data_IF_196269986000
#
_entry.id   IF_196269986000
#
_cell.length_a   1.000
_cell.length_b   1.000
_cell.length_c   1.000
_cell.angle_alpha   90.00
_cell.angle_beta   90.00
_cell.angle_gamma   90.00
#
_symmetry.space_group_name_H-M   'P 1'
#
loop_
_entity.id
_entity.type
_entity.pdbx_description
1 polymer ?
#
# COMPACT_ATOMS: atom_id res chain seq x y z
N UNK A 1 1.47 -3.34 -1.47
CA UNK A 1 1.36 -1.92 -0.05
C UNK A 1 2.29 -2.57 1.66
N UNK A 2 2.12 -4.09 1.15
CA UNK A 2 2.08 -4.65 2.93
C UNK A 2 3.67 -4.94 2.84
N UNK A 3 4.44 -4.95 4.23
CA UNK A 3 5.58 -5.48 4.57
C UNK A 3 5.79 -6.76 4.79
N UNK A 4 4.54 -6.97 5.57
CA UNK A 4 5.02 -8.61 6.05
C UNK A 4 3.47 -8.82 6.33
N UNK A 5 3.43 -10.17 6.50
CA UNK A 5 1.65 -10.52 6.98
C UNK A 5 2.19 -11.69 7.73
N UNK A 6 1.13 -10.81 9.12
CA UNK A 6 1.43 -11.96 10.50
C UNK A 6 0.10 -13.15 10.73
N UNK A 7 0.32 -14.15 10.88
CA UNK A 7 -1.30 -14.40 11.62
C UNK A 7 -1.02 -14.76 12.56
N UNK A 8 -2.05 -14.06 13.65
CA UNK A 8 -2.64 -14.00 15.11
C UNK A 8 -3.52 -14.76 15.19
N UNK A 9 -3.84 -15.20 16.66
CA UNK A 9 -5.02 -15.91 17.14
C UNK A 9 -5.71 -14.83 17.80
N UNK A 10 -6.64 -14.83 17.48
CA UNK A 10 -8.07 -13.75 17.94
C UNK A 10 -8.32 -12.42 17.27
N UNK A 11 -8.91 -11.89 17.17
CA UNK A 11 -9.62 -10.75 16.58
C UNK A 11 -9.75 -9.20 16.47
N UNK A 12 -8.38 -9.40 17.94
CA UNK A 12 -7.57 -8.13 18.09
C UNK A 12 -6.47 -8.38 18.62
N UNK A 13 -5.48 -7.46 18.00
CA UNK A 13 -4.05 -7.76 18.44
C UNK A 13 -3.73 -6.33 19.38
N UNK A 14 -3.23 -6.66 20.48
CA UNK A 14 -2.32 -5.73 21.19
C UNK A 14 -1.37 -5.67 20.29
N UNK A 15 -0.65 -4.45 19.98
CA UNK A 15 0.54 -4.19 19.99
C UNK A 15 1.20 -2.88 20.24
N UNK A 16 2.78 -3.05 20.44
CA UNK A 16 3.49 -2.30 21.16
C UNK A 16 4.07 -1.82 20.06
N UNK A 17 3.71 -0.16 19.74
CA UNK A 17 4.52 0.67 19.63
C UNK A 17 5.82 1.56 20.28
N UNK A 18 7.05 1.86 19.73
CA UNK A 18 7.83 2.52 20.05
C UNK A 18 7.90 3.94 19.62
N UNK A 19 7.25 4.75 20.82
CA UNK A 19 7.53 6.01 21.07
C UNK A 19 8.73 6.13 20.39
N UNK A 20 9.00 6.91 19.63
CA UNK A 20 10.63 7.61 18.94
C UNK A 20 10.74 8.84 19.29
N UNK A 21 10.90 9.97 20.28
CA UNK A 21 10.86 11.12 20.71
C UNK A 21 12.58 11.68 19.24
N UNK A 22 11.90 11.91 18.40
CA UNK A 22 12.51 12.75 17.10
C UNK A 22 13.80 13.43 17.65
N UNK A 23 13.29 14.18 19.14
CA UNK A 23 14.52 15.83 19.43
C UNK A 23 15.52 15.05 19.32
N UNK A 24 16.40 14.43 19.43
CA UNK A 24 17.08 14.06 20.47
C UNK A 24 18.12 12.43 19.48
N UNK A 25 17.56 12.21 18.14
CA UNK A 25 18.21 10.99 17.73
C UNK A 25 19.80 11.54 17.32
N UNK A 26 20.63 12.09 17.84
CA UNK A 26 22.02 12.33 17.54
C UNK A 26 23.00 10.70 18.06
N UNK A 27 23.65 10.40 16.96
CA UNK A 27 25.09 10.05 17.22
C UNK A 27 25.93 10.77 17.57
N UNK A 28 26.64 10.84 18.95
CA UNK A 28 27.22 11.84 19.26
C UNK A 28 29.26 11.05 19.10
N UNK A 29 30.08 11.61 19.15
CA UNK A 29 31.18 11.39 19.29
C UNK A 29 31.56 11.32 20.90
N UNK A 30 31.67 10.35 21.09
CA UNK A 30 32.05 10.46 22.22
C UNK A 30 33.75 10.47 22.85
N UNK A 31 34.25 11.13 23.20
CA UNK A 31 35.73 10.68 23.67
C UNK A 31 36.32 9.45 24.41
N UNK A 32 37.15 8.76 24.11
CA UNK A 32 37.89 7.95 25.26
C UNK A 32 37.53 7.96 26.25
N UNK A 33 36.86 7.24 26.90
CA UNK A 33 36.46 7.23 28.63
C UNK A 33 35.14 7.57 28.40
N UNK A 34 34.45 8.82 27.36
CA UNK A 34 33.62 9.24 28.11
C UNK A 34 31.93 7.94 28.30
N UNK A 35 31.09 8.87 29.04
CA UNK A 35 29.70 7.71 29.24
C UNK A 35 28.91 7.36 28.07
N UNK A 36 28.64 6.59 27.51
CA UNK A 36 27.88 6.66 26.38
C UNK A 36 26.65 7.27 26.84
N UNK A 37 25.80 8.09 25.88
CA UNK A 37 24.12 8.42 26.40
C UNK A 37 23.31 7.24 25.80
N UNK A 38 22.65 6.77 27.20
CA UNK A 38 21.62 5.55 27.03
C UNK A 38 20.24 6.44 27.03
N UNK A 39 19.32 5.53 26.58
CA UNK A 39 17.86 6.12 26.67
C UNK A 39 16.92 4.94 26.77
N UNK A 40 16.13 5.60 27.45
CA UNK A 40 14.94 4.87 27.42
C UNK A 40 13.80 4.56 26.54
N UNK A 41 13.43 3.34 25.88
CA UNK A 41 12.86 3.01 25.08
C UNK A 41 11.14 3.19 25.66
N UNK A 42 10.09 3.81 25.02
CA UNK A 42 9.04 4.17 25.64
C UNK A 42 8.04 2.85 24.79
N UNK A 43 7.32 2.70 25.32
CA UNK A 43 6.26 1.85 24.91
C UNK A 43 5.07 2.21 24.75
N UNK A 44 3.80 2.16 23.84
CA UNK A 44 2.34 2.45 24.03
C UNK A 44 2.24 1.02 23.98
N UNK A 45 1.17 0.38 24.76
CA UNK A 45 -0.44 -0.33 23.62
C UNK A 45 -1.41 0.01 23.01
N UNK A 46 -1.16 -0.69 21.74
CA UNK A 46 -2.02 0.13 20.59
C UNK A 46 -3.35 -1.52 20.74
N UNK A 47 -4.62 -1.37 20.24
CA UNK A 47 -5.19 -2.44 19.75
C UNK A 47 -5.84 -1.74 18.14
N UNK A 48 -5.52 -3.28 17.73
CA UNK A 48 -5.37 -2.74 16.07
C UNK A 48 -7.25 -4.00 15.89
N UNK A 49 -7.98 -3.75 15.16
CA UNK A 49 -9.34 -4.46 15.22
C UNK A 49 -9.00 -5.03 13.89
N UNK A 50 -9.09 -6.06 13.48
CA UNK A 50 -9.62 -6.74 12.16
C UNK A 50 -11.07 -6.71 12.02
N UNK A 51 -10.94 -7.15 10.62
CA UNK A 51 -12.25 -6.80 9.77
C UNK A 51 -12.47 -8.31 8.86
N UNK A 52 -14.04 -8.31 8.91
CA UNK A 52 -14.10 -9.52 8.00
C UNK A 52 -14.22 -8.94 6.34
N UNK A 53 -13.55 -9.25 6.25
CA UNK A 53 -13.40 -9.40 4.02
C UNK A 53 -14.58 -10.80 3.91
N UNK A 54 -15.55 -10.75 2.94
CA UNK A 54 -15.74 -11.95 2.48
C UNK A 54 -16.93 -11.95 1.44
N UNK A 55 -17.57 -12.35 0.28
CA UNK A 55 -18.19 -12.39 -0.96
C UNK A 55 -18.24 -13.48 -1.05
N UNK A 56 -19.52 -13.92 -2.01
CA UNK A 56 -20.29 -14.86 -2.10
C UNK A 56 -20.78 -14.90 -3.44
N UNK A 57 -21.69 -15.85 -3.77
CA UNK A 57 -22.36 -16.28 -4.94
C UNK A 57 -23.10 -17.51 -5.15
N UNK A 58 -24.52 -17.26 -5.49
CA UNK A 58 -25.82 -18.31 -5.35
C UNK A 58 -25.93 -18.69 -6.75
N UNK A 59 -26.17 -19.86 -6.88
CA UNK A 59 -26.87 -20.74 -8.08
C UNK A 59 -27.83 -21.98 -8.07
N UNK A 60 -28.77 -21.98 -8.81
CA UNK A 60 -30.15 -22.92 -8.83
C UNK A 60 -29.13 -24.48 -9.26
N UNK A 61 -29.69 -25.27 -8.89
CA UNK A 61 -29.32 -26.67 -9.49
C UNK A 61 -29.54 -26.82 -10.87
N UNK A 62 -30.81 -26.17 -11.23
CA UNK A 62 -31.02 -26.20 -12.58
C UNK A 62 -30.11 -25.35 -13.59
N UNK A 63 -29.77 -24.55 -13.24
CA UNK A 63 -28.61 -23.52 -13.87
C UNK A 63 -27.02 -24.02 -14.20
N UNK A 64 -26.79 -25.30 -12.94
CA UNK A 64 -25.78 -25.95 -13.06
C UNK A 64 -26.07 -27.49 -13.89
N UNK A 65 -27.07 -27.86 -13.98
CA UNK A 65 -27.54 -28.75 -14.85
C UNK A 65 -27.15 -28.60 -16.39
N UNK A 66 -27.86 -27.52 -16.48
CA UNK A 66 -27.83 -26.66 -17.86
C UNK A 66 -26.58 -26.18 -18.65
N UNK A 67 -25.52 -25.62 -17.23
CA UNK A 67 -23.95 -25.05 -17.77
C UNK A 67 -23.40 -26.28 -18.40
N UNK A 68 -23.39 -25.93 -19.99
CA UNK A 68 -22.33 -27.25 -21.07
C UNK A 68 -21.08 -26.40 -20.30
N UNK A 69 -20.66 -25.42 -19.72
CA UNK A 69 -19.35 -24.79 -19.23
C UNK A 69 -19.25 -24.85 -17.94
N UNK A 70 -18.14 -25.56 -17.26
CA UNK A 70 -17.72 -24.96 -16.14
C UNK A 70 -17.58 -23.28 -15.59
N UNK A 71 -19.02 -22.95 -14.87
CA UNK A 71 -18.96 -21.25 -14.94
C UNK A 71 -18.33 -21.04 -13.31
N UNK A 72 -18.46 -22.13 -12.94
CA UNK A 72 -18.17 -21.84 -11.61
C UNK A 72 -16.65 -21.24 -10.69
N UNK A 73 -15.79 -21.52 -11.41
CA UNK A 73 -14.26 -21.26 -11.62
C UNK A 73 -14.50 -19.88 -11.82
N UNK A 74 -14.74 -19.31 -12.95
CA UNK A 74 -14.73 -18.08 -13.52
C UNK A 74 -15.68 -17.07 -12.21
N UNK A 75 -16.34 -17.36 -11.95
CA UNK A 75 -16.77 -16.99 -10.72
C UNK A 75 -16.23 -17.06 -9.35
N UNK A 76 -15.60 -17.97 -8.66
CA UNK A 76 -14.80 -17.76 -7.98
C UNK A 76 -13.28 -16.89 -7.56
N UNK A 77 -13.02 -17.39 -9.20
CA UNK A 77 -11.74 -16.39 -9.22
C UNK A 77 -12.28 -14.52 -9.39
N UNK A 78 -13.61 -14.12 -9.55
CA UNK A 78 -14.22 -13.08 -9.48
C UNK A 78 -14.44 -12.38 -8.02
N UNK A 79 -14.51 -13.77 -7.41
CA UNK A 79 -14.96 -13.32 -5.74
C UNK A 79 -13.68 -12.91 -4.81
N UNK A 80 -12.38 -14.35 -5.33
CA UNK A 80 -10.99 -13.89 -4.91
C UNK A 80 -10.50 -12.50 -5.16
N UNK A 81 -10.92 -12.16 -6.65
CA UNK A 81 -10.33 -10.90 -6.51
C UNK A 81 -11.04 -9.48 -6.16
N UNK A 82 -11.85 -9.63 -5.80
CA UNK A 82 -13.28 -8.63 -4.89
C UNK A 82 -11.96 -8.33 -3.45
N UNK A 83 -12.30 -10.20 -3.61
CA UNK A 83 -11.62 -9.79 -1.83
C UNK A 83 -10.19 -8.83 -1.88
N UNK A 84 -9.25 -9.61 -2.87
CA UNK A 84 -7.64 -8.62 -2.63
C UNK A 84 -8.14 -7.01 -2.96
N UNK A 85 -9.05 -6.68 -3.61
CA UNK A 85 -9.46 -5.11 -3.67
C UNK A 85 -9.84 -4.50 -2.79
N UNK A 86 -10.98 -5.19 -1.82
CA UNK A 86 -11.28 -4.87 -0.69
C UNK A 86 -10.11 -4.87 0.16
N UNK A 87 -9.08 -5.30 0.64
CA UNK A 87 -7.97 -5.59 1.25
C UNK A 87 -7.28 -4.39 0.87
N UNK A 88 -6.94 -4.50 -0.50
CA UNK A 88 -6.24 -3.33 -1.32
C UNK A 88 -6.83 -1.86 -0.54
N UNK A 89 -8.33 -1.63 -0.53
CA UNK A 89 -8.83 -0.24 -0.47
C UNK A 89 -8.25 -0.41 1.45
N UNK A 90 -8.49 -1.12 2.01
CA UNK A 90 -8.67 -1.27 3.66
C UNK A 90 -7.12 -0.74 3.91
N UNK A 91 -6.12 -1.54 3.46
CA UNK A 91 -4.52 -1.13 3.48
C UNK A 91 -4.19 0.34 2.98
N UNK A 92 -4.43 1.27 1.77
CA UNK A 92 -4.50 2.37 1.82
C UNK A 92 -5.29 2.99 2.33
N UNK A 93 -6.43 2.88 3.03
CA UNK A 93 -7.44 3.74 3.79
C UNK A 93 -6.38 3.82 4.95
N UNK A 94 -6.15 2.86 6.18
CA UNK A 94 -5.12 3.01 6.85
C UNK A 94 -3.78 3.57 6.56
N UNK A 95 -2.73 3.45 5.57
CA UNK A 95 -1.97 4.27 5.17
C UNK A 95 -2.11 5.88 4.90
N UNK A 96 -3.60 6.20 4.51
CA UNK A 96 -4.23 8.14 4.69
C UNK A 96 -4.39 8.54 5.93
N UNK A 97 -5.88 7.35 6.28
CA UNK A 97 -6.38 7.86 7.45
C UNK A 97 -5.47 7.64 9.22
N UNK A 98 -4.95 6.55 9.12
CA UNK A 98 -4.47 5.78 9.96
C UNK A 98 -5.01 4.56 10.55
N UNK A 99 -4.22 4.14 11.18
CA UNK A 99 -5.06 2.46 11.99
C UNK A 99 -5.51 2.72 13.67
N UNK A 100 -6.32 3.92 13.67
CA UNK A 100 -7.05 3.96 14.91
C UNK A 100 -6.16 4.85 16.10
N UNK A 101 -5.18 4.33 16.18
CA UNK A 101 -3.93 4.73 17.12
C UNK A 101 -3.17 5.94 16.27
N UNK A 102 -2.32 5.63 15.20
CA UNK A 102 -1.83 6.91 14.71
C UNK A 102 -2.62 7.53 13.89
N UNK A 103 -2.24 8.77 13.84
CA UNK A 103 -3.55 9.82 13.38
C UNK A 103 -2.97 9.38 12.05
N UNK A 104 -4.23 10.41 10.91
CA UNK A 104 -3.67 10.78 9.89
C UNK A 104 -2.17 11.26 9.20
N UNK A 105 -2.24 10.78 8.15
CA UNK A 105 -1.03 11.35 7.11
C UNK A 105 -1.33 12.72 7.00
N UNK A 106 -0.55 13.69 6.86
CA UNK A 106 -0.87 15.05 6.91
C UNK A 106 -0.38 15.34 5.54
N UNK A 107 -1.40 15.72 4.62
CA UNK A 107 -1.32 16.02 3.36
C UNK A 107 0.14 17.12 2.76
N UNK A 108 1.07 17.31 2.65
CA UNK A 108 2.17 17.50 1.89
C UNK A 108 1.73 18.17 0.65
N UNK A 109 2.36 19.34 -0.11
CA UNK A 109 1.75 19.66 -1.50
C UNK A 109 3.19 19.58 -2.22
N UNK A 110 3.12 18.67 -3.13
CA UNK A 110 4.11 18.82 -4.39
C UNK A 110 4.46 19.84 -4.66
N UNK A 111 3.43 20.88 -5.15
CA UNK A 111 4.16 22.26 -5.33
C UNK A 111 4.84 22.96 -4.34
N UNK A 112 5.31 22.66 -3.44
CA UNK A 112 6.45 23.16 -3.01
C UNK A 112 7.90 22.39 -3.01
N UNK A 113 7.70 21.72 -3.98
CA UNK A 113 9.06 20.98 -4.94
C UNK A 113 8.99 21.63 -6.18
N UNK A 114 7.65 22.55 -6.28
CA UNK A 114 7.93 22.80 -8.05
C UNK A 114 6.95 22.39 -9.08
N UNK A 115 6.72 21.06 -8.69
CA UNK A 115 5.51 20.35 -9.19
C UNK A 115 4.27 21.32 -9.71
N UNK A 116 3.53 20.95 -11.14
CA UNK A 116 2.36 21.49 -11.80
C UNK A 116 1.95 20.84 -12.57
N UNK A 117 0.98 19.12 -11.96
CA UNK A 117 0.49 18.54 -13.11
C UNK A 117 -0.79 18.47 -13.54
N UNK A 118 -0.99 20.04 -12.89
CA UNK A 118 -2.83 20.46 -13.75
C UNK A 118 -2.09 21.62 -14.30
N UNK A 119 -1.56 22.23 -14.57
CA UNK A 119 -0.83 23.34 -15.93
C UNK A 119 0.44 23.17 -16.44
N UNK A 120 1.10 24.53 -16.46
CA UNK A 120 1.99 24.79 -17.71
C UNK A 120 3.46 24.39 -17.53
N UNK A 121 3.99 23.21 -16.31
CA UNK A 121 4.98 22.88 -16.51
C UNK A 121 5.11 21.78 -17.18
N UNK A 122 6.25 20.94 -17.79
CA UNK A 122 6.52 19.93 -18.41
C UNK A 122 6.47 18.64 -17.47
N UNK A 123 6.36 17.76 -17.82
CA UNK A 123 6.67 16.56 -17.41
C UNK A 123 8.14 16.11 -16.81
N UNK A 124 8.92 16.75 -17.44
CA UNK A 124 10.42 16.47 -16.90
C UNK A 124 10.51 17.83 -15.26
N UNK A 125 9.92 18.61 -15.71
CA UNK A 125 9.75 19.91 -14.35
C UNK A 125 9.10 18.94 -13.01
N UNK A 126 8.20 18.24 -13.23
CA UNK A 126 7.44 17.73 -12.30
C UNK A 126 8.04 15.85 -11.55
N UNK A 127 8.48 15.59 -12.94
CA UNK A 127 10.09 14.60 -12.44
C UNK A 127 10.89 15.44 -11.73
N UNK A 128 11.40 16.25 -11.95
CA UNK A 128 12.72 17.02 -11.20
C UNK A 128 12.05 17.24 -10.21
N UNK A 129 11.01 17.86 -10.03
CA UNK A 129 9.82 18.12 -8.25
C UNK A 129 9.60 16.69 -7.41
N UNK A 130 9.50 15.46 -7.88
CA UNK A 130 9.04 14.37 -7.40
C UNK A 130 10.43 14.10 -6.87
N UNK A 131 11.66 13.98 -7.54
CA UNK A 131 13.04 13.30 -7.60
C UNK A 131 13.68 14.40 -6.38
N UNK A 132 13.35 15.85 -6.18
CA UNK A 132 13.60 16.69 -5.03
C UNK A 132 12.69 16.40 -3.68
N UNK A 133 11.47 16.02 -3.66
CA UNK A 133 10.85 15.10 -2.55
C UNK A 133 11.39 14.27 -2.42
N UNK A 134 11.68 13.24 -2.43
CA UNK A 134 12.36 12.06 -2.61
C UNK A 134 13.40 12.12 -1.60
N UNK A 135 14.36 12.97 -2.60
CA UNK A 135 15.06 13.16 -1.41
C UNK A 135 15.66 14.10 -0.48
N UNK A 136 14.70 15.07 -0.84
CA UNK A 136 14.57 15.93 0.99
C UNK A 136 13.81 14.88 2.35
N UNK A 137 13.29 13.58 1.79
CA UNK A 137 13.17 12.60 2.76
C UNK A 137 13.96 12.11 3.15
N UNK A 138 14.75 11.58 2.00
CA UNK A 138 16.15 10.99 2.26
C UNK A 138 16.76 11.55 3.34
N UNK A 139 17.51 12.92 3.19
CA UNK A 139 17.90 13.72 3.64
C UNK A 139 17.43 13.99 4.83
N UNK A 140 16.26 13.64 5.59
CA UNK A 140 15.81 13.44 6.49
C UNK A 140 15.49 11.82 7.48
N UNK A 141 16.14 11.37 6.59
CA UNK A 141 16.61 9.51 6.99
C UNK A 141 15.70 8.78 6.81
N UNK A 142 14.44 8.80 6.12
CA UNK A 142 13.42 7.82 5.50
C UNK A 142 13.92 7.99 3.73
N UNK A 143 13.93 6.33 3.61
CA UNK A 143 14.30 5.62 2.54
C UNK A 143 12.97 5.29 2.18
N UNK A 144 12.46 6.24 1.59
CA UNK A 144 11.25 5.52 0.31
C UNK A 144 11.65 5.04 -0.89
N UNK A 145 10.99 4.07 -0.65
CA UNK A 145 11.04 2.99 -1.96
C UNK A 145 9.81 2.56 -2.68
N UNK A 146 8.39 3.26 -2.20
CA UNK A 146 7.15 2.96 -2.88
C UNK A 146 6.37 4.17 -2.76
N UNK A 147 5.47 4.37 -4.07
CA UNK A 147 4.85 5.05 -3.91
C UNK A 147 3.18 4.34 -4.62
N UNK A 148 2.18 5.04 -4.03
CA UNK A 148 0.90 3.91 -4.44
C UNK A 148 0.15 5.54 -4.79
N UNK A 149 -0.60 5.35 -6.17
CA UNK A 149 -1.27 6.27 -6.88
C UNK A 149 -2.17 5.78 -7.29
N UNK A 150 -3.28 6.66 -7.71
CA UNK A 150 -4.27 6.03 -8.40
C UNK A 150 -3.86 6.56 -9.83
N UNK A 151 -5.07 5.56 -10.86
CA UNK A 151 -4.39 5.65 -12.18
C UNK A 151 -4.18 6.37 -13.49
N UNK A 152 -4.74 7.79 -12.96
CA UNK A 152 -4.29 9.06 -13.46
C UNK A 152 -3.19 9.63 -13.47
N UNK A 153 -2.58 9.47 -11.88
CA UNK A 153 -1.67 9.94 -11.49
C UNK A 153 -0.37 8.80 -12.16
N UNK A 154 -0.77 7.70 -11.88
CA UNK A 154 0.45 6.63 -12.61
C UNK A 154 0.61 6.43 -14.23
N UNK A 155 -0.55 6.97 -14.98
CA UNK A 155 -0.34 7.23 -16.19
C UNK A 155 0.73 8.47 -16.46
N UNK A 156 0.51 9.69 -15.62
CA UNK A 156 1.41 10.71 -16.06
C UNK A 156 2.67 10.51 -15.09
N UNK A 157 3.12 9.47 -14.20
CA UNK A 157 4.23 9.39 -13.79
C UNK A 157 4.91 8.46 -15.09
N UNK A 158 4.53 7.23 -15.60
CA UNK A 158 4.56 6.66 -16.48
C UNK A 158 5.10 7.53 -17.82
N UNK A 159 4.76 8.50 -17.97
CA UNK A 159 4.86 9.47 -19.29
C UNK A 159 5.76 10.29 -18.33
N UNK A 160 6.68 10.20 -17.75
CA UNK A 160 7.24 11.12 -16.99
C UNK A 160 8.64 10.32 -17.26
N UNK A 161 8.62 9.17 -16.89
CA UNK A 161 9.47 8.43 -16.83
C UNK A 161 10.08 7.68 -18.64
N UNK A 162 9.42 7.94 -19.27
CA UNK A 162 9.08 7.70 -20.72
C UNK A 162 10.14 8.51 -21.36
N UNK A 163 10.09 10.10 -20.86
CA UNK A 163 10.48 11.33 -21.62
C UNK A 163 11.62 11.45 -21.12
N UNK A 164 11.97 10.91 -19.73
CA UNK A 164 13.05 11.07 -19.01
C UNK A 164 14.33 10.09 -19.78
N UNK A 165 14.00 9.06 -20.30
CA UNK A 165 14.91 7.75 -20.84
C UNK A 165 14.97 7.56 -22.25
N UNK A 166 14.42 8.63 -23.10
CA UNK A 166 14.84 8.17 -24.61
C UNK A 166 15.93 8.73 -25.06
N UNK A 167 16.34 7.40 -24.66
CA UNK A 167 17.55 7.19 -25.21
C UNK A 167 17.68 5.66 -25.58
N UNK A 168 17.23 4.81 -25.58
CA UNK A 168 17.19 3.68 -26.45
C UNK A 168 15.86 2.71 -26.14
N UNK A 169 15.19 2.19 -28.05
CA UNK A 169 14.23 1.35 -27.60
C UNK A 169 14.05 -0.08 -26.78
N UNK A 170 14.94 -0.11 -26.30
CA UNK A 170 15.40 -1.56 -25.11
C UNK A 170 14.78 -0.98 -23.70
N UNK A 171 14.48 0.16 -23.21
CA UNK A 171 14.21 0.34 -22.50
C UNK A 171 12.28 0.67 -22.13
N UNK A 172 11.82 0.69 -23.27
CA UNK A 172 10.44 0.74 -23.61
C UNK A 172 10.01 -0.78 -23.94
N UNK A 173 10.73 -1.67 -24.35
CA UNK A 173 10.75 -2.80 -24.60
C UNK A 173 10.61 -3.51 -22.38
N UNK A 174 11.55 -3.21 -21.78
CA UNK A 174 11.43 -3.45 -20.38
C UNK A 174 10.57 -3.14 -19.47
N UNK A 175 9.56 -2.45 -20.02
CA UNK A 175 8.52 -1.46 -19.20
C UNK A 175 7.34 -2.91 -20.08
N UNK A 176 6.69 -3.45 -21.40
CA UNK A 176 6.10 -4.33 -21.38
C UNK A 176 6.33 -5.38 -21.14
N UNK A 177 8.12 -6.58 -21.05
CA UNK A 177 8.19 -7.49 -20.88
C UNK A 177 7.99 -7.38 -19.27
N UNK A 178 7.75 -6.88 -18.47
CA UNK A 178 7.70 -6.22 -16.82
C UNK A 178 6.75 -7.00 -16.32
N UNK A 179 5.29 -7.39 -17.01
CA UNK A 179 4.24 -8.00 -16.84
C UNK A 179 3.80 -7.38 -15.78
N UNK A 180 4.46 -6.53 -14.98
CA UNK A 180 4.01 -6.43 -13.40
C UNK A 180 3.22 -5.52 -13.06
N UNK A 181 2.59 -4.89 -12.19
CA UNK A 181 1.91 -3.77 -12.35
C UNK A 181 2.71 -2.61 -11.14
N UNK A 182 3.67 -2.17 -11.70
CA UNK A 182 4.68 -1.75 -11.07
C UNK A 182 5.80 -0.67 -11.59
N UNK A 183 5.88 0.45 -11.77
CA UNK A 183 7.16 1.38 -12.62
C UNK A 183 7.85 1.48 -11.48
N UNK A 184 9.39 1.53 -11.76
CA UNK A 184 10.57 1.67 -11.20
C UNK A 184 10.57 2.94 -12.17
N UNK A 185 10.93 4.22 -11.06
CA UNK A 185 11.54 5.29 -11.13
C UNK A 185 13.03 5.42 -10.29
N UNK A 186 13.92 5.49 -11.60
CA UNK A 186 15.37 5.72 -11.22
C UNK A 186 15.42 6.67 -10.64
N UNK A 187 15.79 6.91 -9.22
CA UNK A 187 15.90 8.14 -8.43
C UNK A 187 17.49 8.32 -7.69
N UNK A 188 18.19 8.48 -8.26
CA UNK A 188 19.85 8.54 -6.96
C UNK A 188 20.35 7.04 -6.89
N UNK A 189 20.61 6.30 -8.01
CA UNK A 189 20.99 4.97 -7.66
C UNK A 189 19.79 3.98 -6.74
N UNK A 190 18.25 4.49 -6.75
CA UNK A 190 17.74 3.97 -6.58
C UNK A 190 16.47 3.56 -7.01
N UNK A 191 15.45 2.42 -7.19
CA UNK A 191 14.51 2.54 -7.42
C UNK A 191 13.21 2.45 -6.87
N UNK A 192 12.43 3.64 -6.93
CA UNK A 192 11.30 3.85 -6.45
C UNK A 192 9.75 3.17 -7.16
N UNK A 193 9.39 2.19 -6.40
CA UNK A 193 8.44 1.48 -7.06
C UNK A 193 7.18 1.77 -7.18
N UNK A 194 6.42 2.39 -8.64
CA UNK A 194 5.25 2.84 -8.16
C UNK A 194 3.76 2.13 -8.32
N UNK A 195 3.17 1.59 -7.45
CA UNK A 195 1.94 0.80 -7.75
C UNK A 195 0.46 1.64 -7.96
N UNK A 196 -0.31 0.84 -8.69
CA UNK A 196 -1.10 1.10 -8.68
C UNK A 196 -2.10 0.75 -7.51
N UNK A 197 -3.34 1.73 -6.65
CA UNK A 197 -4.18 1.76 -6.27
C UNK A 197 -5.29 2.54 -6.18
N UNK A 198 -6.35 1.89 -6.91
CA UNK A 198 -7.82 2.25 -7.11
C UNK A 198 -8.92 3.50 -5.65
N UNK A 199 -7.66 2.67 -4.86
CA UNK A 199 -8.57 3.18 -3.16
C UNK A 199 -7.53 5.26 -2.95
N UNK A 200 -6.86 5.27 -3.73
CA UNK A 200 -6.05 6.57 -3.27
C UNK A 200 -6.91 7.68 -4.51
N UNK A 201 -7.78 8.83 -3.67
CA UNK A 201 -7.80 10.00 -4.39
C UNK A 201 -7.09 10.23 -5.47
N UNK A 202 -8.14 11.14 -6.38
CA UNK A 202 -7.70 12.18 -7.27
C UNK A 202 -6.64 12.89 -6.86
N UNK A 203 -5.82 13.02 -7.79
CA UNK A 203 -4.57 14.03 -7.91
C UNK A 203 -3.73 13.65 -6.51
N UNK A 204 -3.74 12.81 -5.93
CA UNK A 204 -2.95 12.17 -4.36
C UNK A 204 -2.26 10.94 -4.47
N UNK A 205 -0.85 11.11 -3.84
CA UNK A 205 -0.47 9.49 -4.03
C UNK A 205 0.52 9.70 -2.49
N UNK A 206 0.64 8.16 -2.24
CA UNK A 206 1.44 8.23 -0.62
C UNK A 206 2.64 7.24 -0.94
N UNK A 207 3.40 8.13 -0.43
CA UNK A 207 4.99 7.59 -0.57
C UNK A 207 5.53 7.16 0.90
N UNK A 208 5.55 5.97 0.75
CA UNK A 208 6.29 5.33 2.19
C UNK A 208 7.69 3.91 1.79
N UNK A 209 8.12 3.94 2.64
CA UNK A 209 8.93 2.76 3.53
C UNK A 209 8.27 1.26 3.29
N UNK A 210 8.08 0.71 2.31
CA UNK A 210 7.54 -0.71 1.99
C UNK A 210 7.41 -1.53 3.02
N UNK A 211 9.24 -1.57 3.60
CA UNK A 211 9.31 -2.63 4.72
C UNK A 211 9.27 -2.57 6.62
N UNK A 212 8.66 -1.31 6.15
CA UNK A 212 8.29 -0.72 7.50
C UNK A 212 7.11 0.05 8.27
N UNK A 213 6.34 0.17 7.43
CA UNK A 213 4.94 1.01 7.20
C UNK A 213 3.74 0.54 7.45
N UNK A 214 3.35 -0.85 7.26
CA UNK A 214 2.23 -1.11 7.03
C UNK A 214 2.29 -2.44 6.86
N UNK A 215 2.29 -3.44 8.03
CA UNK A 215 1.84 -4.58 8.31
C UNK A 215 0.61 -5.32 8.42
N UNK A 216 0.14 -6.76 7.64
CA UNK A 216 -0.83 -7.13 7.95
C UNK A 216 -1.37 -8.17 8.58
N UNK A 217 -2.49 -8.14 9.08
CA UNK A 217 -2.44 -9.01 10.46
C UNK A 217 -3.61 -10.25 9.71
N UNK A 218 -3.20 -11.04 9.67
CA UNK A 218 -4.82 -12.01 9.51
C UNK A 218 -4.78 -13.18 10.70
N UNK A 219 -6.56 -13.05 11.03
CA UNK A 219 -6.93 -14.18 11.97
C UNK A 219 -6.84 -15.68 11.62
N UNK A 220 -6.15 -16.61 12.42
CA UNK A 220 -5.55 -17.76 12.43
C UNK A 220 -6.41 -18.56 12.27
N UNK A 221 -7.17 -19.10 11.33
CA UNK A 221 -7.93 -20.25 10.38
C UNK A 221 -9.23 -19.16 10.18
N UNK A 222 -9.54 -18.22 9.84
CA UNK A 222 -10.44 -17.13 9.24
C UNK A 222 -10.93 -17.45 8.22
N UNK A 223 -9.78 -17.82 7.49
CA UNK A 223 -10.07 -18.48 5.68
C UNK A 223 -11.01 -19.22 5.59
N UNK A 224 -12.33 -18.71 4.96
CA UNK A 224 -12.91 -19.61 4.85
C UNK A 224 -13.39 -19.45 3.32
N UNK A 225 -13.08 -21.14 2.95
CA UNK A 225 -14.03 -21.13 1.30
C UNK A 225 -14.72 -22.37 1.26
N UNK A 226 -15.83 -21.86 1.92
CA UNK A 226 -17.04 -23.20 2.05
C UNK A 226 -17.87 -23.21 0.88
N UNK A 227 -18.82 -24.39 0.86
CA UNK A 227 -20.05 -24.17 -0.03
C UNK A 227 -21.36 -25.11 0.33
N UNK A 228 -22.68 -24.63 0.12
CA UNK A 228 -23.96 -24.95 1.39
C UNK A 228 -24.78 -25.32 0.00
N UNK A 229 -25.47 -26.64 -0.15
CA UNK A 229 -26.37 -26.94 -0.64
C UNK A 229 -27.66 -27.12 0.12
N UNK A 230 -28.51 -26.29 -0.59
CA UNK A 230 -29.82 -26.04 0.19
C UNK A 230 -30.63 -27.20 -0.80
N UNK A 231 -31.23 -28.16 -0.11
CA UNK A 231 -32.20 -29.10 -1.09
C UNK A 231 -33.55 -28.39 -0.80
N UNK A 232 -34.12 -27.43 0.32
CA UNK A 232 -35.78 -27.16 0.06
C UNK A 232 -35.72 -25.69 -0.89
N UNK A 233 -34.28 -25.19 -1.49
CA UNK A 233 -34.69 -23.81 -2.43
C UNK A 233 -33.93 -24.74 -3.77
N UNK A 234 -33.47 -25.58 -3.83
CA UNK A 234 -32.29 -25.93 -4.52
C UNK A 234 -31.15 -25.33 -5.04
N UNK A 235 -30.46 -24.90 -4.52
CA UNK A 235 -29.89 -23.88 -4.53
C UNK A 235 -27.85 -24.08 -4.21
N UNK A 236 -27.29 -23.53 -4.59
CA UNK A 236 -25.51 -23.91 -3.94
C UNK A 236 -25.16 -22.50 -3.47
N UNK A 237 -24.73 -22.05 -2.70
CA UNK A 237 -23.72 -20.94 -2.28
C UNK A 237 -22.34 -21.31 -1.99
N UNK A 238 -22.06 -20.30 -2.85
CA UNK A 238 -20.06 -20.31 -2.41
C UNK A 238 -19.75 -19.72 -1.38
N UNK A 239 -19.30 -19.46 -0.74
CA UNK A 239 -18.62 -18.26 0.39
C UNK A 239 -17.14 -17.96 -0.23
N UNK A 240 -16.66 -17.34 0.02
CA UNK A 240 -15.47 -16.83 0.45
C UNK A 240 -15.14 -15.62 1.38
N UNK A 241 -14.45 -16.00 2.59
CA UNK A 241 -14.20 -14.99 3.83
C UNK A 241 -12.80 -14.93 4.30
N UNK A 242 -12.20 -13.89 5.02
CA UNK A 242 -10.91 -13.85 5.74
C UNK A 242 -10.99 -12.69 6.87
N UNK A 243 -10.65 -13.08 7.70
CA UNK A 243 -10.50 -11.82 8.58
C UNK A 243 -9.20 -11.06 8.57
N UNK A 244 -9.01 -9.75 8.51
CA UNK A 244 -7.97 -9.05 7.80
C UNK A 244 -7.81 -7.96 8.60
N UNK A 245 -6.56 -7.49 9.25
CA UNK A 245 -6.49 -6.02 9.88
C UNK A 245 -5.30 -5.23 9.12
N UNK A 246 -4.71 -4.08 9.37
CA UNK A 246 -4.03 -3.63 9.06
C UNK A 246 -3.03 -2.71 10.09
N UNK A 247 -1.63 -2.71 10.25
CA UNK A 247 -1.46 -1.58 11.37
C UNK A 247 -0.02 -1.05 10.70
N UNK A 248 0.03 0.26 11.28
CA UNK A 248 0.83 0.87 10.63
C UNK A 248 2.20 0.46 11.84
N UNK A 249 3.40 -0.04 11.35
CA UNK A 249 4.33 -0.19 12.01
C UNK A 249 5.19 1.49 12.43
N UNK A 250 5.26 1.86 11.11
CA UNK A 250 6.75 3.17 11.62
C UNK A 250 5.61 3.87 11.02
N UNK A 251 4.73 4.78 11.88
CA UNK A 251 3.79 6.19 11.00
C UNK A 251 4.69 7.09 10.48
N UNK A 252 5.52 7.58 10.78
CA UNK A 252 6.17 8.75 10.18
C UNK A 252 7.04 8.72 8.97
N UNK A 253 7.47 6.98 8.85
CA UNK A 253 7.68 6.65 7.15
C UNK A 253 6.85 6.59 6.27
N UNK A 254 5.44 7.38 6.47
CA UNK A 254 4.59 7.49 5.47
C UNK A 254 4.00 9.02 4.82
N UNK A 255 4.38 9.57 3.65
CA UNK A 255 4.05 10.21 3.23
C UNK A 255 2.68 10.54 2.07
N UNK A 256 1.52 11.30 2.67
CA UNK A 256 0.70 11.55 2.11
C UNK A 256 0.71 12.78 0.95
N UNK A 257 0.89 13.08 -0.14
CA UNK A 257 1.10 14.47 -0.88
C UNK A 257 -0.02 14.20 -1.94
N UNK A 258 -0.35 15.55 -2.25
CA UNK A 258 -1.33 16.41 -3.31
C UNK A 258 -0.21 16.86 -4.30
N UNK A 259 -0.23 15.79 -5.25
CA UNK A 259 0.60 16.08 -6.89
C UNK A 259 0.03 17.17 -8.04
N UNK A 260 -1.92 16.99 -7.54
CA UNK A 260 -2.33 17.84 -8.85
C UNK A 260 -3.77 18.56 -7.68
N UNK A 261 -3.76 19.53 -7.95
CA UNK A 261 -5.07 20.60 -7.70
C UNK A 261 -6.23 20.07 -8.30
#
# INVERSE_FOLDING_TARGET
LVSQSRVINGVEMISTVMEDTVEEDGTFTIAEGGKIPVRAVRTSQNSVRMYKHGSGYEFTYEFNRRASLDIITPFASRVARRLEISKVAAATSVLISGDGVNAAATAEDLATYGADFAGTKTLKDNYRALAKFIMAKWKAGYTIDTIACNFDLYVEMMFMFAQTNIGTASDIQNLQAAGAPGINLPVMNGMVNVVLSSSIPDGYFVAFVKRESLEELVEAGSTIAESERSITTQVVTYVRSENTGYKLSFPDGRFYVKAKA
#
